data_IF_861256212012
#
_entry.id   IF_861256212012
#
_cell.length_a   1.000
_cell.length_b   1.000
_cell.length_c   1.000
_cell.angle_alpha   90.00
_cell.angle_beta   90.00
_cell.angle_gamma   90.00
#
_symmetry.space_group_name_H-M   'P 1'
#
loop_
_entity.id
_entity.type
_entity.pdbx_description
1 polymer ?
#
# COMPACT_ATOMS: atom_id res chain seq x y z
N UNK A 1 -9.76 7.83 -56.21
CA UNK A 1 -10.04 9.18 -56.34
C UNK A 1 -11.29 10.05 -56.41
N UNK A 2 -12.13 9.78 -55.36
CA UNK A 2 -13.88 10.26 -55.73
C UNK A 2 -14.52 10.88 -54.28
N UNK A 3 -13.35 11.57 -53.19
CA UNK A 3 -14.05 11.64 -52.03
C UNK A 3 -13.61 12.85 -51.52
N UNK A 4 -13.19 13.60 -52.30
CA UNK A 4 -12.78 15.27 -52.02
C UNK A 4 -13.63 16.42 -52.19
N UNK A 5 -14.83 16.33 -53.28
CA UNK A 5 -15.51 17.67 -53.18
C UNK A 5 -16.54 17.61 -52.43
N UNK A 6 -17.23 16.85 -51.59
CA UNK A 6 -17.66 16.54 -50.69
C UNK A 6 -17.79 16.86 -49.51
N UNK A 7 -16.09 17.10 -49.10
CA UNK A 7 -15.45 16.81 -48.03
C UNK A 7 -15.12 18.64 -47.75
N UNK A 8 -15.13 19.54 -48.65
CA UNK A 8 -14.73 20.98 -48.64
C UNK A 8 -16.47 21.61 -48.48
N UNK A 9 -17.41 21.01 -48.67
CA UNK A 9 -19.04 21.49 -48.78
C UNK A 9 -19.41 21.47 -47.12
N UNK A 10 -19.13 20.34 -46.36
CA UNK A 10 -19.35 19.85 -44.85
C UNK A 10 -18.21 21.25 -44.27
N UNK A 11 -16.98 21.40 -44.61
CA UNK A 11 -16.32 22.06 -43.73
C UNK A 11 -16.36 23.58 -43.72
N UNK A 12 -17.90 24.03 -44.33
CA UNK A 12 -18.52 24.63 -44.89
C UNK A 12 -19.03 25.45 -43.13
N UNK A 13 -19.17 24.64 -42.54
CA UNK A 13 -20.72 24.87 -41.28
C UNK A 13 -19.83 24.70 -40.29
N UNK A 14 -19.83 25.98 -39.26
CA UNK A 14 -18.80 26.19 -38.23
C UNK A 14 -19.55 25.17 -37.01
N UNK A 15 -20.37 24.26 -36.59
CA UNK A 15 -20.44 23.36 -35.86
C UNK A 15 -19.57 22.15 -36.26
N UNK A 16 -19.03 22.03 -37.56
CA UNK A 16 -18.50 20.74 -38.00
C UNK A 16 -16.75 21.03 -37.62
N UNK A 17 -16.67 22.54 -37.78
CA UNK A 17 -15.12 23.06 -37.54
C UNK A 17 -14.62 23.09 -36.05
N UNK A 18 -15.62 23.26 -35.15
CA UNK A 18 -15.55 22.93 -33.58
C UNK A 18 -15.74 21.65 -33.28
N UNK A 19 -16.71 20.87 -34.07
CA UNK A 19 -16.68 19.18 -33.49
C UNK A 19 -15.29 18.47 -33.77
N UNK A 20 -14.45 18.92 -34.99
CA UNK A 20 -13.41 18.71 -35.70
C UNK A 20 -12.20 18.90 -34.82
N UNK A 21 -12.50 20.28 -34.29
CA UNK A 21 -10.96 20.61 -33.46
C UNK A 21 -11.51 20.36 -32.03
N UNK A 22 -12.45 20.16 -31.86
CA UNK A 22 -12.67 19.70 -30.18
C UNK A 22 -12.18 17.75 -30.14
N UNK A 23 -12.20 17.30 -31.25
CA UNK A 23 -12.63 15.66 -31.37
C UNK A 23 -10.36 15.81 -31.61
N UNK A 24 -9.81 16.71 -32.15
CA UNK A 24 -8.61 17.19 -32.07
C UNK A 24 -8.07 17.14 -30.70
N UNK A 25 -8.75 18.02 -29.50
CA UNK A 25 -8.05 18.30 -28.45
C UNK A 25 -8.39 16.82 -27.65
N UNK A 26 -9.75 16.25 -28.17
CA UNK A 26 -10.06 15.12 -27.07
C UNK A 26 -9.25 13.64 -27.40
N UNK A 27 -8.64 13.55 -28.67
CA UNK A 27 -7.66 12.58 -28.97
C UNK A 27 -6.15 13.03 -28.59
N UNK A 28 -6.10 14.14 -28.26
CA UNK A 28 -4.76 14.30 -27.79
C UNK A 28 -4.97 14.49 -26.15
N UNK A 29 -5.66 14.61 -25.61
CA UNK A 29 -5.97 14.57 -24.52
C UNK A 29 -5.85 12.84 -23.84
N UNK A 30 -6.75 12.36 -24.68
CA UNK A 30 -7.13 10.45 -24.79
C UNK A 30 -5.68 10.09 -24.98
N UNK A 31 -4.58 10.30 -25.72
CA UNK A 31 -3.43 10.12 -26.09
C UNK A 31 -2.40 10.11 -24.63
N UNK A 32 -2.56 11.74 -24.40
CA UNK A 32 -1.92 11.69 -22.90
C UNK A 32 -2.06 10.56 -21.84
N UNK A 33 -3.86 11.12 -21.61
CA UNK A 33 -4.37 10.07 -20.56
C UNK A 33 -3.73 8.45 -20.81
N UNK A 34 -3.49 8.01 -21.92
CA UNK A 34 -2.90 6.55 -22.16
C UNK A 34 -1.77 6.36 -21.83
N UNK A 35 -0.77 7.91 -22.54
CA UNK A 35 0.48 7.32 -21.69
C UNK A 35 1.23 7.64 -20.09
N UNK A 36 0.07 8.72 -19.42
CA UNK A 36 0.26 8.95 -17.87
C UNK A 36 -0.48 7.50 -16.94
N UNK A 37 -1.45 7.51 -17.68
CA UNK A 37 -2.92 6.88 -16.24
C UNK A 37 -3.00 4.87 -16.59
N UNK A 38 -2.50 4.60 -17.35
CA UNK A 38 -2.08 3.01 -17.72
C UNK A 38 -1.66 2.14 -16.57
N UNK A 39 -1.23 2.53 -15.01
CA UNK A 39 -0.92 1.94 -14.22
C UNK A 39 -2.12 1.86 -13.20
N UNK A 40 -3.11 2.79 -13.35
CA UNK A 40 -4.05 2.53 -12.35
C UNK A 40 -5.13 1.25 -12.40
N UNK A 41 -5.63 0.38 -12.04
CA UNK A 41 -6.31 -0.68 -12.49
C UNK A 41 -7.59 -0.19 -12.80
N UNK A 42 -8.36 1.08 -12.00
CA UNK A 42 -9.52 1.50 -12.45
C UNK A 42 -9.57 2.46 -13.19
N UNK A 43 -8.51 2.96 -14.18
CA UNK A 43 -8.27 3.49 -15.18
C UNK A 43 -8.67 2.85 -16.41
N UNK A 44 -9.81 3.77 -17.50
CA UNK A 44 -10.06 3.08 -18.63
C UNK A 44 -9.02 2.84 -19.59
N UNK A 45 -7.98 3.56 -18.92
CA UNK A 45 -6.31 3.43 -19.96
C UNK A 45 -5.30 2.50 -19.37
N UNK A 46 -5.98 1.76 -18.20
CA UNK A 46 -5.13 0.28 -17.59
C UNK A 46 -4.63 -0.22 -18.84
N UNK A 47 -3.08 -1.04 -18.70
CA UNK A 47 -2.62 -1.69 -19.73
C UNK A 47 -2.14 -2.73 -18.47
N UNK A 48 -2.68 -4.25 -18.70
CA UNK A 48 -2.09 -5.20 -17.71
C UNK A 48 -0.89 -5.30 -18.58
N UNK A 49 -0.09 -5.28 -19.67
CA UNK A 49 1.23 -5.70 -20.01
C UNK A 49 2.24 -4.81 -19.22
N UNK A 50 3.45 -5.46 -18.63
CA UNK A 50 4.26 -4.91 -17.94
C UNK A 50 3.90 -4.01 -16.79
N UNK A 51 2.33 -3.82 -16.01
CA UNK A 51 2.26 -3.12 -14.88
C UNK A 51 2.36 -4.06 -13.23
N UNK A 52 2.30 -5.33 -13.81
CA UNK A 52 3.17 -6.00 -12.38
C UNK A 52 4.87 -6.08 -13.01
N UNK A 53 5.66 -5.67 -13.63
CA UNK A 53 6.74 -5.51 -13.52
C UNK A 53 7.84 -5.00 -12.09
N UNK A 54 8.28 -5.54 -11.86
CA UNK A 54 9.04 -5.52 -10.59
C UNK A 54 9.79 -4.15 -11.44
N UNK A 55 9.69 -3.00 -10.63
CA UNK A 55 10.62 -2.04 -11.02
C UNK A 55 11.62 -1.94 -9.78
N UNK A 56 11.09 -0.42 -8.70
CA UNK A 56 11.71 -0.09 -7.62
C UNK A 56 11.74 -1.28 -6.69
N UNK A 57 11.34 -2.20 -6.39
CA UNK A 57 10.99 -3.83 -5.75
C UNK A 57 12.55 -4.61 -6.25
N UNK A 58 12.49 -4.95 -7.20
CA UNK A 58 14.04 -5.02 -8.08
C UNK A 58 15.09 -4.19 -7.41
N UNK A 59 15.07 -2.96 -7.48
CA UNK A 59 15.77 -1.78 -6.67
C UNK A 59 16.48 -2.28 -5.33
N UNK A 60 15.40 -2.15 -4.48
CA UNK A 60 15.20 -2.79 -3.07
C UNK A 60 15.86 -4.03 -2.74
N UNK A 61 15.83 -4.97 -3.52
CA UNK A 61 16.11 -6.32 -3.22
C UNK A 61 17.52 -6.68 -3.96
N UNK A 62 18.35 -5.91 -4.47
CA UNK A 62 19.10 -5.65 -5.37
C UNK A 62 20.43 -5.66 -3.93
N UNK A 63 19.83 -4.35 -3.40
CA UNK A 63 20.11 -3.24 -2.05
C UNK A 63 20.26 -4.41 -1.10
N UNK A 64 18.99 -5.04 -0.85
CA UNK A 64 19.09 -6.01 0.52
C UNK A 64 19.83 -6.90 0.38
N UNK A 65 20.34 -7.65 -0.64
CA UNK A 65 21.29 -8.82 -1.15
C UNK A 65 22.43 -8.51 -1.10
N UNK A 66 22.90 -7.09 -1.27
CA UNK A 66 24.65 -6.68 -1.03
C UNK A 66 24.32 -6.71 0.25
N UNK A 67 23.72 -5.75 1.08
CA UNK A 67 23.71 -5.27 1.88
C UNK A 67 23.80 -7.10 3.27
N UNK A 68 23.09 -8.21 2.95
CA UNK A 68 22.99 -9.17 3.21
C UNK A 68 24.30 -10.16 2.96
N UNK A 69 24.74 -10.25 2.08
CA UNK A 69 26.25 -11.05 1.47
C UNK A 69 27.36 -10.04 2.33
N UNK A 70 27.71 -8.48 2.51
CA UNK A 70 28.56 -8.28 3.34
C UNK A 70 28.51 -8.88 5.24
N UNK A 71 27.21 -9.04 5.37
CA UNK A 71 26.80 -9.18 6.81
C UNK A 71 27.13 -11.09 6.64
N UNK A 72 26.71 -11.81 5.91
CA UNK A 72 27.18 -13.34 5.48
C UNK A 72 28.40 -13.74 5.82
N UNK A 73 29.58 -12.60 4.86
CA UNK A 73 31.16 -12.98 4.68
C UNK A 73 32.11 -13.53 6.10
N UNK A 74 32.80 -14.31 6.02
CA UNK A 74 33.68 -15.10 6.58
C UNK A 74 34.53 -13.91 7.64
N UNK A 75 34.53 -12.92 6.68
CA UNK A 75 35.20 -11.61 7.37
C UNK A 75 34.46 -10.93 8.59
N UNK A 76 35.42 -9.82 9.19
CA UNK A 76 35.03 -8.87 10.39
C UNK A 76 33.55 -8.36 9.54
N UNK A 77 32.42 -8.09 9.49
CA UNK A 77 31.50 -7.37 9.04
C UNK A 77 31.22 -6.33 9.53
N UNK A 78 30.92 -5.44 8.43
CA UNK A 78 30.97 -3.71 9.03
C UNK A 78 30.46 -3.73 9.95
N UNK A 79 30.42 -2.28 11.20
CA UNK A 79 29.94 -2.64 12.54
C UNK A 79 28.82 -2.50 12.52
N UNK A 80 27.72 -2.67 12.68
CA UNK A 80 26.31 -2.59 12.61
C UNK A 80 25.74 -2.88 14.29
N UNK A 81 24.75 -1.43 14.47
CA UNK A 81 24.03 -1.48 15.44
C UNK A 81 22.39 -2.14 15.49
N UNK A 82 22.71 -3.02 16.85
CA UNK A 82 21.35 -3.63 17.30
C UNK A 82 20.34 -2.33 18.09
N UNK A 83 19.64 -3.52 18.31
CA UNK A 83 18.28 -2.64 19.20
C UNK A 83 19.08 -2.35 20.58
N UNK A 84 18.41 -1.55 21.01
CA UNK A 84 18.57 -0.91 22.62
C UNK A 84 17.64 -2.20 23.29
N UNK A 85 18.17 -2.03 24.64
CA UNK A 85 17.30 -2.96 25.66
C UNK A 85 16.00 -3.11 26.14
N UNK A 86 15.56 -1.51 25.56
CA UNK A 86 14.09 -1.02 25.97
C UNK A 86 13.33 -0.54 24.08
N UNK A 87 13.22 -0.64 23.57
CA UNK A 87 13.00 -1.06 22.25
C UNK A 87 11.77 -0.31 22.27
N UNK A 88 11.27 0.99 21.43
CA UNK A 88 9.61 1.60 21.34
C UNK A 88 8.96 0.85 20.53
N UNK A 89 9.85 -0.17 19.40
CA UNK A 89 9.29 -0.61 18.23
C UNK A 89 9.17 -1.98 17.73
N UNK A 90 8.70 -3.04 18.34
CA UNK A 90 9.19 -4.35 17.97
C UNK A 90 8.80 -5.07 17.02
N UNK A 91 9.29 -5.29 15.91
CA UNK A 91 9.09 -5.76 14.35
C UNK A 91 8.99 -7.49 14.42
N UNK A 92 8.12 -8.17 14.17
CA UNK A 92 8.04 -9.57 14.10
C UNK A 92 7.93 -10.29 12.39
N UNK A 93 8.87 -11.18 12.39
CA UNK A 93 8.67 -11.56 11.08
C UNK A 93 8.34 -13.13 11.00
N UNK A 94 7.27 -13.91 10.74
CA UNK A 94 7.29 -15.54 10.61
C UNK A 94 7.56 -15.77 9.13
N UNK A 95 8.65 -16.98 8.98
CA UNK A 95 8.82 -16.72 8.05
C UNK A 95 9.24 -18.97 7.82
N UNK A 96 8.00 -19.33 6.80
CA UNK A 96 8.41 -20.80 6.14
C UNK A 96 9.23 -20.82 5.27
N UNK A 97 9.56 -22.38 5.27
CA UNK A 97 10.44 -22.93 3.68
C UNK A 97 9.42 -23.03 2.90
N UNK A 98 9.52 -22.42 1.59
CA UNK A 98 9.45 -22.36 0.36
C UNK A 98 10.26 -23.18 -0.48
N UNK A 99 9.73 -23.86 -1.56
CA UNK A 99 10.39 -25.09 -2.40
C UNK A 99 11.27 -24.12 -3.72
N UNK A 100 11.08 -22.79 -3.74
CA UNK A 100 10.95 -22.88 -5.12
C UNK A 100 11.75 -21.53 -5.29
N UNK A 101 11.21 -19.98 -4.26
CA UNK A 101 11.96 -19.10 -4.47
C UNK A 101 12.16 -18.67 -2.80
N UNK A 102 12.92 -18.12 -2.62
CA UNK A 102 13.88 -17.60 -0.82
C UNK A 102 13.44 -15.88 -1.09
N UNK A 103 12.29 -15.51 -0.50
CA UNK A 103 12.20 -14.09 -0.70
C UNK A 103 12.59 -13.44 1.10
N UNK A 104 12.72 -14.19 2.19
CA UNK A 104 12.98 -13.68 3.63
C UNK A 104 13.99 -13.31 3.68
N UNK A 105 15.57 -13.54 3.27
CA UNK A 105 16.14 -13.13 2.70
C UNK A 105 16.01 -10.98 2.40
N UNK A 106 15.88 -11.41 1.14
CA UNK A 106 15.39 -10.12 0.67
C UNK A 106 14.38 -8.70 1.31
N UNK A 107 13.40 -9.83 2.31
CA UNK A 107 12.38 -8.86 3.37
C UNK A 107 12.98 -8.17 3.97
N UNK A 108 13.85 -9.11 5.01
CA UNK A 108 15.13 -8.51 6.32
C UNK A 108 16.07 -7.65 5.58
N UNK A 109 16.48 -7.98 4.92
CA UNK A 109 17.67 -7.01 4.18
C UNK A 109 17.23 -5.60 3.49
N UNK A 110 15.44 -5.80 2.71
CA UNK A 110 15.07 -4.44 2.42
C UNK A 110 14.51 -3.43 3.75
N UNK A 111 14.16 -4.01 4.72
CA UNK A 111 13.82 -3.49 6.20
C UNK A 111 14.61 -2.71 6.80
N UNK A 112 16.02 -3.63 6.79
CA UNK A 112 17.40 -3.12 7.80
C UNK A 112 18.27 -2.22 6.88
N UNK A 113 18.52 -2.26 5.47
CA UNK A 113 19.06 -1.37 4.56
C UNK A 113 18.31 0.35 4.61
N UNK A 114 19.47 0.84 4.71
CA UNK A 114 19.23 2.22 4.45
C UNK A 114 18.72 2.83 6.05
N UNK A 115 18.26 2.38 7.15
CA UNK A 115 18.17 2.69 8.49
C UNK A 115 19.22 3.65 9.05
N UNK A 116 18.70 4.43 9.43
CA UNK A 116 19.58 5.06 10.27
C UNK A 116 20.19 4.56 11.91
N UNK A 117 21.44 5.21 12.38
CA UNK A 117 21.74 4.19 13.70
C UNK A 117 20.71 4.26 15.02
N UNK A 118 19.99 6.00 14.64
CA UNK A 118 18.93 6.22 15.77
C UNK A 118 17.44 5.75 15.70
N UNK A 119 17.60 5.04 14.13
CA UNK A 119 16.13 4.17 13.82
C UNK A 119 16.59 2.98 14.28
N UNK A 120 17.70 2.19 13.93
CA UNK A 120 17.80 0.88 14.12
C UNK A 120 17.95 0.75 15.54
N UNK A 121 18.73 1.62 16.27
CA UNK A 121 18.63 1.76 18.08
C UNK A 121 17.51 1.17 18.79
N UNK A 122 16.02 1.88 18.17
CA UNK A 122 14.78 1.72 18.47
C UNK A 122 13.81 0.60 17.87
N UNK A 123 14.00 -0.36 16.89
CA UNK A 123 13.61 -1.00 16.13
C UNK A 123 14.41 -2.44 16.87
N UNK A 124 13.64 -3.75 17.06
CA UNK A 124 13.92 -4.78 17.60
C UNK A 124 13.14 -5.61 16.39
N UNK A 125 14.18 -6.81 16.03
CA UNK A 125 13.99 -7.41 15.02
C UNK A 125 13.69 -9.05 15.18
N UNK A 126 13.02 -9.18 15.67
CA UNK A 126 12.33 -10.97 16.13
C UNK A 126 11.97 -11.00 14.84
N UNK A 127 12.91 -12.56 14.53
CA UNK A 127 12.48 -13.80 13.28
C UNK A 127 11.98 -14.96 14.23
N UNK A 128 10.99 -15.23 13.28
CA UNK A 128 10.50 -16.74 13.94
C UNK A 128 10.30 -17.97 12.48
N UNK A 129 11.79 -18.70 12.73
CA UNK A 129 11.24 -19.61 11.72
C UNK A 129 10.63 -20.85 11.99
N UNK A 130 9.15 -20.56 11.70
CA UNK A 130 7.74 -21.21 11.84
C UNK A 130 7.64 -22.68 10.66
N UNK A 131 8.71 -23.17 10.63
CA UNK A 131 9.04 -24.86 10.43
C UNK A 131 9.27 -25.54 11.05
N UNK A 132 8.55 -26.52 11.70
CA UNK A 132 8.94 -27.83 12.99
C UNK A 132 10.35 -28.40 12.39
N UNK A 133 10.76 -28.18 11.46
CA UNK A 133 11.98 -28.48 11.45
C UNK A 133 12.81 -27.51 10.54
N UNK A 134 13.58 -26.36 11.75
CA UNK A 134 14.14 -25.16 10.80
C UNK A 134 15.29 -25.02 10.19
N UNK A 135 15.85 -26.17 9.98
CA UNK A 135 17.36 -26.92 9.70
C UNK A 135 17.27 -26.91 7.92
N UNK A 136 15.32 -26.64 7.49
CA UNK A 136 15.08 -27.05 6.49
C UNK A 136 15.87 -25.74 5.72
N UNK A 137 15.10 -24.50 6.48
CA UNK A 137 14.92 -23.40 5.73
C UNK A 137 16.41 -22.85 5.44
N UNK A 138 16.25 -22.20 4.05
CA UNK A 138 17.87 -21.78 3.65
C UNK A 138 18.36 -21.24 4.12
N UNK A 139 17.36 -19.81 4.97
CA UNK A 139 18.62 -19.21 6.00
C UNK A 139 18.58 -19.36 7.05
N UNK A 140 18.24 -20.20 7.82
CA UNK A 140 18.90 -21.03 8.81
C UNK A 140 20.00 -21.19 9.10
N UNK A 141 20.94 -20.51 10.27
CA UNK A 141 22.01 -20.59 10.53
C UNK A 141 22.75 -19.94 9.97
N UNK A 142 22.35 -19.11 9.20
CA UNK A 142 23.29 -18.01 7.70
C UNK A 142 23.90 -17.24 9.15
N UNK A 143 25.20 -16.88 8.88
CA UNK A 143 25.76 -15.96 9.74
C UNK A 143 25.10 -14.48 9.58
N UNK A 144 24.52 -13.57 8.51
CA UNK A 144 23.86 -12.72 8.67
C UNK A 144 22.56 -12.73 9.54
N UNK A 145 21.59 -13.67 9.71
CA UNK A 145 20.63 -13.89 10.38
C UNK A 145 21.12 -13.24 11.86
N UNK A 146 22.39 -14.39 12.62
CA UNK A 146 22.56 -13.76 13.82
C UNK A 146 23.30 -12.10 13.92
N UNK A 147 23.59 -11.69 13.13
CA UNK A 147 24.76 -10.50 13.21
C UNK A 147 23.46 -9.31 12.84
N UNK A 148 22.48 -9.27 12.17
CA UNK A 148 21.49 -8.37 11.90
C UNK A 148 19.87 -8.23 12.83
N UNK A 149 19.25 -9.54 12.77
CA UNK A 149 18.47 -10.08 13.86
C UNK A 149 18.67 -9.91 15.43
N UNK A 150 17.86 -9.36 16.03
CA UNK A 150 17.74 -9.19 17.31
C UNK A 150 17.33 -10.50 18.31
N UNK A 151 16.32 -11.04 17.66
CA UNK A 151 16.40 -12.64 18.08
C UNK A 151 15.94 -13.44 16.62
N UNK A 152 16.36 -14.63 16.30
CA UNK A 152 16.20 -15.17 15.26
C UNK A 152 15.71 -16.66 16.22
N UNK A 153 14.56 -17.28 16.19
CA UNK A 153 14.08 -18.42 16.95
C UNK A 153 13.28 -19.01 16.29
N UNK A 154 13.21 -20.87 16.81
CA UNK A 154 11.90 -21.57 16.07
C UNK A 154 10.82 -21.42 17.67
N UNK A 155 9.71 -22.50 17.66
CA UNK A 155 9.22 -22.44 18.61
C UNK A 155 9.53 -22.71 20.42
N UNK A 156 9.49 -21.85 20.69
CA UNK A 156 9.65 -22.63 22.16
C UNK A 156 8.43 -22.70 22.88
N UNK A 157 7.82 -23.66 22.92
CA UNK A 157 6.02 -24.48 23.25
C UNK A 157 6.19 -26.02 23.78
N UNK A 158 5.68 -26.50 24.71
CA UNK A 158 4.96 -27.28 25.21
C UNK A 158 5.48 -28.43 24.55
N UNK A 159 6.18 -29.81 24.76
CA UNK A 159 5.86 -30.78 23.46
C UNK A 159 4.74 -31.44 22.76
N UNK A 160 3.52 -31.22 23.97
CA UNK A 160 2.41 -31.44 23.13
C UNK A 160 1.84 -30.29 22.19
N UNK A 161 2.52 -29.01 22.50
CA UNK A 161 2.17 -28.32 21.45
C UNK A 161 2.51 -28.17 19.83
N UNK A 162 4.32 -28.72 20.39
CA UNK A 162 5.02 -28.93 19.10
C UNK A 162 4.52 -30.00 18.83
N UNK A 163 3.72 -31.33 19.14
CA UNK A 163 3.27 -32.30 18.23
C UNK A 163 2.53 -32.20 17.48
N UNK A 164 1.37 -31.20 18.23
CA UNK A 164 0.00 -30.41 17.15
C UNK A 164 0.77 -29.62 16.51
N UNK A 165 1.82 -28.78 16.12
CA UNK A 165 2.24 -27.71 15.45
C UNK A 165 2.95 -28.95 13.84
N UNK A 166 3.51 -29.96 14.46
CA UNK A 166 3.96 -30.90 13.51
C UNK A 166 2.83 -31.33 13.15
N UNK A 167 1.64 -31.69 13.55
CA UNK A 167 0.60 -32.44 12.69
C UNK A 167 -0.09 -31.80 11.88
N UNK A 168 -0.11 -30.40 12.18
CA UNK A 168 -0.79 -28.91 11.27
C UNK A 168 0.17 -29.21 10.21
N UNK A 169 1.31 -29.22 10.15
CA UNK A 169 2.47 -28.80 9.30
C UNK A 169 2.18 -29.92 8.31
N UNK A 170 1.86 -31.30 8.65
CA UNK A 170 2.11 -32.45 7.88
C UNK A 170 0.47 -32.61 7.40
N UNK A 171 -0.48 -32.35 8.05
CA UNK A 171 -1.94 -32.09 7.51
C UNK A 171 -1.95 -30.60 6.20
N UNK A 172 -1.45 -29.89 6.25
CA UNK A 172 -1.58 -28.78 5.63
C UNK A 172 -2.21 -27.99 6.54
N UNK A 173 -2.66 -27.80 7.40
CA UNK A 173 -3.82 -26.82 8.35
C UNK A 173 -3.04 -25.68 8.21
N UNK A 174 -2.77 -24.91 7.21
CA UNK A 174 -2.33 -23.52 7.49
C UNK A 174 -3.15 -22.74 8.27
N UNK A 175 -4.50 -22.89 8.41
CA UNK A 175 -5.69 -21.56 9.09
C UNK A 175 -5.35 -21.95 10.37
N UNK A 176 -5.22 -23.35 11.01
CA UNK A 176 -5.20 -22.87 12.31
C UNK A 176 -3.37 -22.91 13.03
N UNK A 177 -2.49 -23.18 12.08
CA UNK A 177 -0.96 -23.05 12.17
C UNK A 177 -0.61 -22.23 11.97
N UNK A 178 -1.23 -21.05 11.29
CA UNK A 178 -1.36 -19.40 10.82
C UNK A 178 -1.68 -18.40 12.03
N UNK A 179 -2.88 -18.94 12.57
CA UNK A 179 -3.61 -18.13 13.72
C UNK A 179 -1.90 -18.13 15.08
N UNK A 180 -1.84 -19.55 14.87
CA UNK A 180 -0.71 -20.07 15.97
C UNK A 180 0.27 -19.11 15.76
N UNK A 181 1.18 -19.13 14.96
CA UNK A 181 2.47 -18.44 14.26
C UNK A 181 2.41 -16.80 14.57
N UNK A 182 0.82 -16.08 14.17
CA UNK A 182 0.61 -15.22 14.54
C UNK A 182 0.68 -14.54 16.00
N UNK A 183 -0.32 -15.68 16.39
CA UNK A 183 -0.33 -15.39 17.72
C UNK A 183 0.97 -15.12 18.60
N UNK A 184 2.34 -16.29 17.93
CA UNK A 184 3.56 -16.15 18.71
C UNK A 184 4.09 -15.44 18.51
N UNK A 185 4.25 -14.32 17.52
CA UNK A 185 4.64 -13.28 16.86
C UNK A 185 3.78 -11.73 17.61
N UNK A 186 3.34 -11.50 18.17
CA UNK A 186 2.10 -10.87 18.95
C UNK A 186 2.87 -11.25 20.33
N UNK A 187 2.73 -12.21 20.70
CA UNK A 187 2.99 -12.65 22.20
C UNK A 187 4.63 -12.04 22.33
N UNK A 188 5.37 -12.72 21.34
CA UNK A 188 7.08 -11.90 21.51
C UNK A 188 7.26 -10.53 21.95
N UNK A 189 6.61 -9.89 21.18
CA UNK A 189 6.68 -8.60 20.99
C UNK A 189 5.71 -7.93 22.27
N UNK A 190 5.02 -8.31 22.79
CA UNK A 190 4.26 -8.33 23.74
C UNK A 190 5.34 -8.01 25.22
N UNK A 191 5.92 -9.44 25.56
CA UNK A 191 6.63 -9.39 26.29
C UNK A 191 7.70 -8.52 26.45
N UNK A 192 8.12 -7.82 25.29
CA UNK A 192 9.54 -6.71 25.32
C UNK A 192 9.02 -5.49 25.69
N UNK A 193 7.42 -5.76 25.83
CA UNK A 193 6.86 -4.12 26.44
C UNK A 193 7.16 -3.05 25.35
N UNK A 194 7.61 -3.15 23.97
CA UNK A 194 7.47 -2.27 22.75
C UNK A 194 6.06 -1.32 22.89
N UNK A 195 5.80 -0.06 22.71
CA UNK A 195 4.89 0.96 22.35
C UNK A 195 3.98 0.28 21.20
N UNK A 196 5.08 -0.23 19.91
CA UNK A 196 4.33 -0.44 19.06
C UNK A 196 4.70 -1.90 18.58
N UNK A 197 4.21 -2.76 18.12
CA UNK A 197 4.38 -4.24 17.39
C UNK A 197 4.07 -4.43 16.09
N UNK A 198 4.91 -4.36 14.93
CA UNK A 198 4.98 -4.48 13.57
C UNK A 198 5.01 -5.98 13.46
N UNK A 199 3.79 -6.36 12.72
CA UNK A 199 3.61 -7.77 11.94
C UNK A 199 4.24 -7.64 10.54
N UNK A 200 5.15 -8.61 10.12
CA UNK A 200 5.67 -8.42 8.39
C UNK A 200 4.89 -9.88 7.95
N UNK A 201 4.88 -10.04 6.96
CA UNK A 201 4.97 -11.68 6.24
C UNK A 201 6.80 -11.44 5.59
N UNK A 202 7.07 -12.70 5.19
CA UNK A 202 8.26 -12.98 4.61
C UNK A 202 8.90 -12.76 3.42
N UNK A 203 7.26 -12.35 2.49
CA UNK A 203 7.74 -11.88 1.02
C UNK A 203 7.37 -10.63 0.66
N UNK A 204 7.99 -9.21 1.21
CA UNK A 204 7.67 -8.54 1.30
C UNK A 204 9.17 -7.40 0.99
N UNK A 205 9.11 -6.21 0.44
CA UNK A 205 9.90 -5.31 0.25
C UNK A 205 9.67 -4.49 0.56
N UNK A 206 10.17 -3.76 1.76
CA UNK A 206 10.32 -2.46 2.23
C UNK A 206 10.69 -0.83 1.28
N UNK A 207 9.92 0.15 1.14
CA UNK A 207 10.60 1.38 0.55
C UNK A 207 11.41 2.11 1.50
N UNK A 208 12.67 2.74 1.23
CA UNK A 208 13.46 3.26 1.57
C UNK A 208 12.81 4.47 2.49
N UNK A 209 13.26 4.63 3.97
CA UNK A 209 12.53 5.90 4.70
C UNK A 209 11.16 5.53 5.14
N UNK A 210 10.92 3.75 5.31
CA UNK A 210 9.34 3.19 5.71
C UNK A 210 9.37 3.38 7.14
N UNK A 211 10.17 3.58 7.87
CA UNK A 211 10.45 3.46 9.43
C UNK A 211 9.94 4.83 9.84
N UNK A 212 10.91 5.87 9.32
CA UNK A 212 10.80 7.48 9.75
C UNK A 212 8.96 7.52 8.90
N UNK A 213 8.71 7.00 7.86
CA UNK A 213 7.17 7.53 7.46
C UNK A 213 6.28 7.11 8.86
N UNK A 214 6.51 5.98 8.69
CA UNK A 214 5.60 5.39 9.54
C UNK A 214 5.40 5.83 11.28
N UNK A 215 6.87 6.33 11.35
CA UNK A 215 7.00 7.11 13.07
C UNK A 215 5.76 8.54 13.11
N UNK A 216 6.57 9.11 11.65
CA UNK A 216 5.61 10.31 11.40
C UNK A 216 3.77 9.58 11.42
N UNK A 217 3.91 9.21 10.61
CA UNK A 217 2.57 8.40 10.57
C UNK A 217 1.98 8.10 11.93
N UNK A 218 2.16 7.64 12.50
CA UNK A 218 1.66 7.36 14.11
C UNK A 218 1.57 8.48 14.66
N UNK A 219 2.48 9.78 14.68
CA UNK A 219 2.30 10.61 15.74
C UNK A 219 1.08 11.40 15.02
N UNK A 220 0.69 11.41 13.69
CA UNK A 220 -0.47 11.86 13.04
C UNK A 220 -1.65 11.65 13.59
N UNK A 221 -1.59 9.82 13.83
CA UNK A 221 -2.75 9.12 14.10
C UNK A 221 -2.69 9.84 15.91
N UNK A 222 -1.98 9.47 16.71
CA UNK A 222 -2.35 10.27 18.19
C UNK A 222 -2.65 11.57 18.36
N UNK A 223 -2.61 12.30 17.05
CA UNK A 223 -3.13 13.99 17.26
C UNK A 223 -4.52 13.30 16.46
N UNK A 224 -4.77 12.42 16.16
CA UNK A 224 -6.06 11.91 15.47
C UNK A 224 -7.20 11.28 16.43
N UNK A 225 -6.44 10.78 16.92
CA UNK A 225 -7.26 10.32 18.32
C UNK A 225 -7.96 10.89 19.49
N UNK A 226 -6.94 11.61 19.85
CA UNK A 226 -7.03 12.73 20.78
C UNK A 226 -8.12 14.12 20.20
N UNK A 227 -8.20 13.48 19.01
CA UNK A 227 -8.99 15.11 18.07
C UNK A 227 -10.67 14.36 18.21
N UNK A 228 -11.01 13.22 17.63
CA UNK A 228 -11.62 12.36 17.73
C UNK A 228 -12.26 11.33 18.68
N UNK A 229 -11.53 11.04 19.39
CA UNK A 229 -12.00 10.08 20.36
C UNK A 229 -12.09 8.88 20.11
N UNK A 230 -12.19 8.43 18.47
CA UNK A 230 -12.24 6.97 18.06
C UNK A 230 -10.80 6.35 18.39
N UNK A 231 -11.21 5.34 18.92
CA UNK A 231 -10.01 3.92 18.84
C UNK A 231 -9.77 3.18 17.75
N UNK A 232 -8.50 3.15 17.11
CA UNK A 232 -8.12 2.43 16.23
C UNK A 232 -7.50 1.37 16.53
N UNK A 233 -7.17 -0.10 15.90
CA UNK A 233 -6.25 -0.76 15.99
C UNK A 233 -4.84 -1.28 15.28
N UNK A 234 -4.75 -1.05 14.09
CA UNK A 234 -3.73 -0.77 13.35
C UNK A 234 -3.58 0.27 12.25
N UNK A 235 -1.95 0.04 11.89
CA UNK A 235 -2.08 1.30 10.54
C UNK A 235 -1.20 0.38 9.71
N UNK A 236 -1.51 0.19 8.41
CA UNK A 236 -1.54 -0.79 7.93
C UNK A 236 -0.33 -0.12 6.76
N UNK A 237 0.85 -0.83 6.24
CA UNK A 237 2.08 -0.37 5.76
C UNK A 237 1.47 -0.51 3.97
N UNK A 238 0.86 -1.34 4.01
CA UNK A 238 0.52 -1.94 2.78
C UNK A 238 -1.15 -1.85 2.16
N UNK A 239 -1.54 -1.78 1.02
CA UNK A 239 -2.99 -1.43 0.13
C UNK A 239 -2.39 -1.63 -0.54
N UNK A 240 -3.52 -2.39 -1.54
CA UNK A 240 -3.66 -2.32 -3.04
C UNK A 240 -4.75 -1.43 -3.91
N UNK A 241 -4.33 -1.18 -4.70
CA UNK A 241 -5.37 -0.12 -5.41
C UNK A 241 -6.21 -0.22 -5.98
N UNK A 242 -6.24 -1.81 -6.00
CA UNK A 242 -7.47 -2.68 -6.91
C UNK A 242 -8.48 -2.47 -5.89
N UNK A 243 -8.64 -2.02 -4.56
CA UNK A 243 -9.68 -1.78 -3.93
C UNK A 243 -10.38 -0.74 -3.73
N UNK A 244 -9.71 0.63 -4.46
CA UNK A 244 -9.98 1.65 -4.61
C UNK A 244 -10.45 2.89 -5.53
N UNK A 245 -11.37 1.63 -6.49
CA UNK A 245 -12.40 2.23 -7.37
C UNK A 245 -13.33 3.15 -6.59
N UNK A 246 -14.05 3.33 -7.88
CA UNK A 246 -14.60 4.16 -7.83
C UNK A 246 -15.97 3.80 -7.18
N UNK A 247 -16.57 4.38 -6.08
CA UNK A 247 -17.81 3.60 -5.43
C UNK A 247 -19.24 4.36 -5.08
N UNK A 248 -20.54 3.89 -4.60
CA UNK A 248 -21.50 4.52 -4.82
C UNK A 248 -21.12 5.37 -3.43
N UNK A 249 -20.08 5.57 -2.49
CA UNK A 249 -20.09 6.18 -1.53
C UNK A 249 -19.64 7.61 -1.86
N UNK A 250 -18.57 7.81 -3.28
CA UNK A 250 -18.35 9.06 -3.93
C UNK A 250 -19.45 9.55 -4.09
N UNK A 251 -19.52 11.09 -3.73
CA UNK A 251 -20.63 11.40 -4.30
C UNK A 251 -20.85 12.08 -5.68
N UNK A 252 -19.44 12.30 -6.21
CA UNK A 252 -19.36 12.56 -7.45
C UNK A 252 -19.69 11.47 -8.73
N UNK A 253 -19.07 9.79 -8.30
CA UNK A 253 -19.33 8.86 -9.41
C UNK A 253 -21.35 8.62 -8.97
N UNK A 254 -21.76 8.52 -7.42
CA UNK A 254 -22.90 8.15 -7.22
C UNK A 254 -23.75 9.00 -8.19
N UNK A 255 -23.76 10.31 -8.36
CA UNK A 255 -23.98 11.39 -8.91
C UNK A 255 -23.74 11.82 -10.11
N UNK A 256 -23.31 10.37 -10.52
CA UNK A 256 -22.58 10.77 -12.09
C UNK A 256 -23.84 11.54 -13.29
N UNK A 257 -25.11 10.83 -12.98
CA UNK A 257 -25.66 11.53 -14.13
C UNK A 257 -26.39 12.88 -14.18
N UNK A 258 -26.35 13.20 -12.69
CA UNK A 258 -27.03 14.71 -12.82
C UNK A 258 -25.24 16.30 -12.79
N UNK A 259 -24.13 15.21 -12.76
CA UNK A 259 -22.63 16.17 -12.79
C UNK A 259 -23.15 16.16 -14.33
N UNK A 260 -23.01 15.23 -15.05
CA UNK A 260 -23.08 15.45 -16.59
C UNK A 260 -24.40 16.80 -17.07
N UNK A 261 -25.72 16.13 -16.37
CA UNK A 261 -26.85 16.73 -16.58
C UNK A 261 -26.44 18.23 -16.72
N UNK A 262 -25.83 18.89 -15.37
CA UNK A 262 -25.33 20.11 -14.69
C UNK A 262 -24.45 20.66 -15.71
N UNK A 263 -23.58 20.18 -15.98
CA UNK A 263 -22.47 20.75 -17.06
C UNK A 263 -23.18 20.74 -18.28
N UNK A 264 -23.86 20.33 -19.06
CA UNK A 264 -24.85 20.70 -19.97
C UNK A 264 -25.35 21.44 -20.06
N UNK A 265 -25.92 21.60 -19.24
CA UNK A 265 -27.27 22.67 -19.16
C UNK A 265 -26.56 23.70 -18.24
N UNK A 266 -25.44 23.90 -18.09
CA UNK A 266 -24.70 25.07 -17.53
C UNK A 266 -24.23 25.69 -18.96
N UNK A 267 -23.27 24.34 -19.35
CA UNK A 267 -22.78 24.79 -21.00
C UNK A 267 -23.42 25.71 -22.12
N UNK A 268 -24.90 24.70 -21.98
CA UNK A 268 -26.19 25.52 -22.55
C UNK A 268 -26.27 26.54 -22.72
N UNK A 269 -26.77 26.90 -21.43
CA UNK A 269 -27.36 27.89 -20.91
C UNK A 269 -26.15 29.38 -20.58
N UNK A 270 -24.96 29.18 -20.30
CA UNK A 270 -23.73 29.94 -20.77
C UNK A 270 -23.57 30.24 -21.93
N UNK A 271 -23.62 29.81 -22.82
CA UNK A 271 -23.47 29.88 -24.70
C UNK A 271 -24.73 30.60 -25.02
N UNK A 272 -25.72 30.02 -24.79
CA UNK A 272 -27.02 30.86 -25.09
C UNK A 272 -27.08 32.17 -24.63
N UNK A 273 -26.58 32.62 -23.26
CA UNK A 273 -26.20 34.29 -22.86
C UNK A 273 -25.39 34.50 -23.44
N UNK A 274 -24.43 34.24 -23.68
CA UNK A 274 -23.00 34.67 -24.06
C UNK A 274 -23.44 35.24 -25.40
N UNK A 275 -24.10 34.34 -26.25
CA UNK A 275 -24.99 34.32 -27.70
C UNK A 275 -25.99 35.83 -27.40
N UNK A 276 -26.47 36.24 -26.59
CA UNK A 276 -27.35 36.99 -26.16
C UNK A 276 -26.73 38.41 -25.48
N UNK A 277 -25.68 38.81 -25.33
CA UNK A 277 -25.07 39.36 -24.72
C UNK A 277 -24.24 40.58 -26.13
N UNK A 278 -23.86 41.61 -25.50
CA UNK A 278 -23.10 42.10 -26.55
C UNK A 278 -22.08 42.25 -26.96
N UNK A 279 -21.31 41.04 -26.71
CA UNK A 279 -20.15 40.30 -27.38
C UNK A 279 -20.36 39.64 -28.73
N UNK A 280 -21.20 40.65 -29.69
CA UNK A 280 -20.98 40.31 -30.88
C UNK A 280 -19.95 39.84 -31.74
N UNK A 281 -18.69 39.73 -30.98
CA UNK A 281 -17.90 39.16 -31.93
C UNK A 281 -17.74 37.57 -31.89
N UNK A 282 -18.49 37.32 -30.70
CA UNK A 282 -18.33 35.41 -30.72
C UNK A 282 -19.80 35.06 -31.61
N UNK A 283 -19.48 35.00 -32.98
CA UNK A 283 -20.14 34.47 -34.05
C UNK A 283 -20.97 32.81 -33.45
N UNK A 284 -21.75 32.78 -32.35
CA UNK A 284 -22.09 31.78 -31.95
C UNK A 284 -23.59 30.79 -32.76
N UNK A 285 -23.42 30.12 -33.79
CA UNK A 285 -24.45 29.49 -33.92
C UNK A 285 -25.66 28.35 -33.59
N UNK A 286 -26.36 28.15 -33.60
CA UNK A 286 -27.40 27.29 -32.52
C UNK A 286 -26.79 25.97 -32.92
N UNK A 287 -26.63 25.56 -33.47
CA UNK A 287 -25.96 24.23 -34.05
C UNK A 287 -24.48 23.98 -33.08
N UNK A 288 -23.50 24.94 -33.36
CA UNK A 288 -22.61 25.03 -32.78
C UNK A 288 -22.46 24.82 -30.96
N UNK A 289 -23.40 25.45 -30.93
CA UNK A 289 -24.26 25.27 -29.45
C UNK A 289 -24.47 24.20 -28.54
N UNK A 290 -25.50 23.45 -30.06
CA UNK A 290 -25.86 21.76 -29.49
C UNK A 290 -24.82 21.25 -29.41
N UNK A 291 -23.39 20.98 -30.56
CA UNK A 291 -22.37 20.39 -30.72
C UNK A 291 -21.40 20.75 -29.07
N UNK A 292 -21.18 21.70 -28.96
CA UNK A 292 -20.19 21.96 -27.76
C UNK A 292 -21.13 21.30 -26.37
N UNK A 293 -22.21 21.82 -26.31
CA UNK A 293 -23.23 21.24 -25.18
C UNK A 293 -23.44 19.84 -25.06
N UNK A 294 -23.65 18.95 -25.71
CA UNK A 294 -24.54 17.56 -26.59
C UNK A 294 -23.57 16.57 -26.77
N UNK A 295 -22.11 16.94 -27.27
CA UNK A 295 -21.24 16.04 -27.57
C UNK A 295 -19.51 16.54 -26.80
N UNK A 296 -19.38 17.73 -27.30
CA UNK A 296 -17.71 18.24 -26.59
C UNK A 296 -18.11 17.87 -24.88
N UNK A 297 -19.11 18.88 -24.12
CA UNK A 297 -18.69 18.90 -22.78
C UNK A 297 -18.83 17.60 -22.42
N UNK A 298 -19.93 16.66 -22.81
CA UNK A 298 -20.22 15.23 -21.88
C UNK A 298 -18.76 14.52 -22.05
N UNK A 299 -18.17 14.10 -23.32
CA UNK A 299 -17.01 14.11 -23.78
C UNK A 299 -15.43 14.27 -22.52
N UNK A 300 -15.47 15.40 -22.85
CA UNK A 300 -14.25 15.60 -21.77
C UNK A 300 -15.30 15.06 -20.45
N UNK A 301 -16.06 15.28 -19.91
CA UNK A 301 -16.19 15.10 -18.85
C UNK A 301 -16.51 13.47 -18.79
N UNK A 302 -16.66 12.74 -19.56
CA UNK A 302 -16.72 11.47 -19.57
C UNK A 302 -14.89 10.67 -19.36
N UNK A 303 -14.27 11.67 -19.94
CA UNK A 303 -12.61 11.53 -20.20
C UNK A 303 -11.95 11.77 -18.66
N UNK A 304 -12.66 12.59 -17.74
CA UNK A 304 -12.46 12.75 -16.60
C UNK A 304 -12.79 11.55 -15.62
N UNK A 305 -13.51 10.72 -15.99
CA UNK A 305 -13.97 9.34 -14.80
C UNK A 305 -12.93 8.52 -15.78
N UNK A 306 -13.07 8.64 -16.65
CA UNK A 306 -12.26 7.50 -17.09
C UNK A 306 -10.48 7.68 -16.49
N UNK A 307 -9.96 8.87 -16.37
CA UNK A 307 -8.92 8.67 -15.61
C UNK A 307 -8.58 7.83 -14.89
N UNK A 308 -9.93 7.67 -13.40
CA UNK A 308 -9.35 6.68 -12.62
C UNK A 308 -9.31 7.53 -11.34
N UNK A 309 -10.17 7.00 -10.15
CA UNK A 309 -10.00 7.64 -9.07
C UNK A 309 -8.88 8.03 -8.12
N UNK A 310 -8.16 7.25 -8.08
CA UNK A 310 -6.36 7.36 -7.65
C UNK A 310 -5.61 8.22 -8.42
N UNK A 311 -5.83 8.40 -10.03
CA UNK A 311 -5.46 9.24 -10.60
C UNK A 311 -5.58 10.35 -9.83
N UNK A 312 -6.95 10.91 -9.77
CA UNK A 312 -7.52 12.22 -9.71
C UNK A 312 -7.26 12.76 -8.18
N UNK A 313 -7.65 11.45 -7.07
CA UNK A 313 -7.41 12.19 -5.80
C UNK A 313 -6.43 10.75 -5.53
N UNK A 314 -5.36 11.49 -5.47
CA UNK A 314 -3.90 10.71 -5.02
C UNK A 314 -4.11 10.87 -3.49
N UNK A 315 -3.82 9.42 -2.48
CA UNK A 315 -4.44 9.35 -0.90
C UNK A 315 -2.95 10.11 -0.76
N UNK A 316 -2.65 10.61 0.51
CA UNK A 316 -1.64 11.01 1.22
C UNK A 316 -1.76 10.95 2.56
N UNK A 317 -0.48 10.36 3.06
CA UNK A 317 0.06 10.89 4.57
C UNK A 317 -1.08 9.59 5.18
N UNK A 318 -1.73 9.70 6.20
CA UNK A 318 -2.65 8.77 7.21
C UNK A 318 -3.99 9.00 6.51
N UNK A 319 -4.68 7.64 6.31
CA UNK A 319 -6.06 7.68 5.39
C UNK A 319 -7.00 6.56 6.16
N UNK A 320 -7.88 6.81 6.48
CA UNK A 320 -9.00 6.02 7.27
C UNK A 320 -9.77 4.99 6.07
N UNK A 321 -9.20 3.47 6.46
CA UNK A 321 -9.38 2.69 5.63
C UNK A 321 -10.53 1.51 5.68
N UNK A 322 -11.37 1.88 6.69
CA UNK A 322 -12.21 0.70 7.19
C UNK A 322 -12.76 -0.20 6.17
N UNK A 323 -12.79 0.09 5.00
CA UNK A 323 -13.64 -0.62 4.40
C UNK A 323 -12.25 -0.70 2.86
N UNK A 324 -12.31 -1.65 2.15
CA UNK A 324 -11.65 -2.96 1.21
C UNK A 324 -10.12 -2.34 1.51
N UNK A 325 -9.92 -2.69 2.64
CA UNK A 325 -8.26 -2.96 2.96
C UNK A 325 -8.13 -4.25 2.82
N UNK A 326 -7.35 -4.86 2.23
CA UNK A 326 -6.54 -6.04 2.17
C UNK A 326 -5.79 -6.48 2.95
N UNK A 327 -5.70 -7.65 3.56
CA UNK A 327 -4.19 -8.23 3.89
C UNK A 327 -3.50 -7.87 4.83
N UNK A 328 -2.22 -8.74 5.01
CA UNK A 328 -1.78 -9.00 6.41
C UNK A 328 0.14 -8.54 5.84
N UNK A 329 0.06 -8.13 5.07
CA UNK A 329 1.13 -8.01 4.89
C UNK A 329 2.50 -6.90 5.78
N UNK A 330 1.81 -6.10 6.45
CA UNK A 330 2.54 -5.24 7.20
C UNK A 330 1.39 -4.20 7.86
N UNK A 331 1.50 -4.88 9.15
CA UNK A 331 0.37 -4.17 10.19
C UNK A 331 1.35 -3.91 11.47
N UNK A 332 0.97 -2.17 11.47
CA UNK A 332 1.41 -1.77 12.96
C UNK A 332 0.13 -1.49 14.15
N UNK A 333 0.71 -1.99 15.33
CA UNK A 333 -0.68 -2.46 16.22
C UNK A 333 0.05 -1.70 17.74
N UNK A 334 -0.83 -0.65 17.92
CA UNK A 334 -0.30 0.19 19.25
C UNK A 334 -0.11 -0.98 20.71
N UNK A 335 0.50 -1.12 21.61
CA UNK A 335 0.30 -1.87 22.98
C UNK A 335 -1.04 -1.79 23.51
N UNK A 336 -1.42 -1.00 23.57
CA UNK A 336 -2.88 -0.96 24.31
C UNK A 336 -3.83 -2.21 23.44
N UNK A 337 -3.51 -2.21 22.05
CA UNK A 337 -4.97 -3.23 21.40
C UNK A 337 -4.28 -4.50 21.56
N UNK A 338 -2.82 -4.81 21.39
CA UNK A 338 -2.13 -5.72 21.49
C UNK A 338 -3.18 -7.38 22.29
N UNK A 339 -3.62 -6.68 23.36
CA UNK A 339 -4.37 -7.98 24.06
C UNK A 339 -4.89 -8.55 23.81
N UNK A 340 -6.23 -7.55 23.37
CA UNK A 340 -7.68 -7.77 23.24
C UNK A 340 -7.45 -8.41 22.21
N UNK A 341 -6.58 -8.12 20.94
CA UNK A 341 -6.78 -8.42 19.64
C UNK A 341 -5.92 -10.50 19.82
N UNK A 342 -4.90 -10.69 20.89
CA UNK A 342 -4.26 -11.81 20.72
C UNK A 342 -5.58 -12.89 21.82
N UNK A 343 -6.35 -12.40 22.71
CA UNK A 343 -7.62 -12.81 23.52
C UNK A 343 -8.45 -13.21 22.14
N UNK A 344 -9.25 -12.80 21.45
CA UNK A 344 -9.99 -12.81 20.05
C UNK A 344 -9.71 -13.69 19.13
N UNK A 345 -8.51 -13.68 18.38
CA UNK A 345 -7.52 -14.63 17.77
C UNK A 345 -7.27 -16.03 18.40
N UNK A 346 -7.04 -16.12 19.99
CA UNK A 346 -6.90 -16.99 21.05
C UNK A 346 -8.18 -17.92 20.61
N UNK A 347 -9.14 -17.52 20.75
CA UNK A 347 -10.62 -18.07 21.75
C UNK A 347 -10.85 -18.46 19.72
N UNK A 348 -11.16 -17.91 19.09
CA UNK A 348 -10.95 -18.31 17.65
C UNK A 348 -10.66 -19.68 16.98
N UNK A 349 -9.27 -19.83 17.06
CA UNK A 349 -7.75 -20.49 16.89
C UNK A 349 -7.68 -20.63 15.59
N UNK A 350 -8.86 -20.80 14.23
CA UNK A 350 -9.15 -20.81 12.87
C UNK A 350 -9.31 -20.11 12.20
N UNK A 351 -8.35 -19.63 11.28
CA UNK A 351 -8.89 -18.92 10.05
C UNK A 351 -8.18 -18.15 8.98
N UNK A 352 -8.73 -16.83 8.14
CA UNK A 352 -7.85 -16.43 7.65
C UNK A 352 -7.51 -15.03 8.78
N UNK A 353 -6.05 -14.53 8.78
CA UNK A 353 -6.07 -14.25 10.53
C UNK A 353 -6.51 -12.59 9.74
N UNK A 354 -6.10 -12.39 8.44
CA UNK A 354 -6.36 -10.87 7.79
C UNK A 354 -8.07 -10.55 7.87
N UNK A 355 -9.40 -11.88 7.56
CA UNK A 355 -10.22 -11.49 8.11
C UNK A 355 -10.75 -11.44 9.21
N UNK A 356 -10.16 -12.04 10.40
CA UNK A 356 -10.63 -11.95 12.01
C UNK A 356 -10.26 -11.19 12.39
N UNK A 357 -9.09 -10.48 12.15
CA UNK A 357 -8.44 -8.72 12.15
C UNK A 357 -9.89 -7.62 11.80
N UNK A 358 -10.32 -7.95 10.78
CA UNK A 358 -11.15 -7.06 10.39
C UNK A 358 -12.16 -7.26 10.96
N UNK A 359 -12.66 -8.56 11.05
CA UNK A 359 -13.88 -8.67 11.96
C UNK A 359 -14.24 -8.45 13.81
N UNK A 360 -13.01 -8.47 14.10
CA UNK A 360 -12.54 -8.08 15.45
C UNK A 360 -12.78 -6.64 15.62
N UNK A 361 -12.39 -5.91 14.13
CA UNK A 361 -12.04 -3.98 14.52
C UNK A 361 -13.46 -4.21 14.38
N UNK A 362 -14.80 -4.33 13.48
CA UNK A 362 -15.65 -3.92 13.10
C UNK A 362 -16.78 -4.26 13.73
N UNK A 363 -16.52 -5.31 15.27
CA UNK A 363 -17.74 -5.89 16.21
C UNK A 363 -17.13 -4.83 17.22
N UNK A 364 -15.93 -3.74 17.05
CA UNK A 364 -15.50 -3.24 18.40
C UNK A 364 -14.99 -1.99 17.89
N UNK A 365 -15.90 -1.73 16.77
CA UNK A 365 -15.42 -0.58 15.97
C UNK A 365 -14.55 0.73 16.02
N UNK A 366 -13.30 0.03 15.95
CA UNK A 366 -11.92 0.09 15.85
C UNK A 366 -11.37 0.87 14.52
N UNK A 367 -11.28 1.73 14.51
CA UNK A 367 -10.80 2.38 12.94
C UNK A 367 -9.58 1.58 12.47
N UNK A 368 -9.30 1.92 11.53
CA UNK A 368 -8.40 0.85 10.36
C UNK A 368 -7.30 2.24 9.98
N UNK A 369 -6.30 2.52 9.85
CA UNK A 369 -5.90 3.48 9.40
C UNK A 369 -4.37 3.06 8.32
N UNK A 370 -4.71 3.75 6.77
CA UNK A 370 -3.54 3.14 5.96
C UNK A 370 -2.22 4.22 5.89
N UNK A 371 -1.15 4.03 5.51
CA UNK A 371 -0.19 4.99 5.03
C UNK A 371 0.07 4.87 3.43
N UNK A 372 -0.29 6.26 3.14
CA UNK A 372 -0.10 6.81 1.82
C UNK A 372 1.28 7.56 1.64
N UNK A 373 1.65 7.16 0.26
CA UNK A 373 1.59 5.64 -0.46
C UNK A 373 2.04 4.72 0.29
N UNK A 374 1.87 3.27 -0.25
CA UNK A 374 2.06 2.15 0.61
C UNK A 374 3.32 2.38 0.41
N UNK A 375 4.03 1.68 1.84
CA UNK A 375 5.72 1.59 2.16
C UNK A 375 6.01 -0.19 2.20
N UNK A 376 5.60 -0.51 1.33
CA UNK A 376 5.97 -2.18 1.35
C UNK A 376 5.09 -2.70 -0.42
N UNK A 377 5.86 -3.48 -0.72
CA UNK A 377 5.19 -4.48 -2.13
C UNK A 377 5.00 -5.99 -1.41
N UNK A 378 4.15 -6.55 -2.05
CA UNK A 378 4.10 -8.09 -2.03
C UNK A 378 5.07 -8.86 -3.05
N UNK A 379 6.16 -9.59 -2.72
CA UNK A 379 6.87 -10.04 -4.32
C UNK A 379 6.75 -11.53 -4.00
N UNK A 380 5.54 -12.02 -3.19
CA UNK A 380 5.39 -13.52 -3.27
C UNK A 380 4.45 -13.90 -4.26
N UNK A 381 4.85 -13.81 -5.38
CA UNK A 381 3.99 -14.79 -7.06
C UNK A 381 3.26 -15.84 -6.50
N UNK A 382 3.73 -16.65 -5.29
CA UNK A 382 3.29 -18.32 -5.30
C UNK A 382 3.04 -18.11 -3.46
N UNK A 383 1.79 -17.98 -3.20
CA UNK A 383 1.02 -17.84 -1.49
C UNK A 383 1.53 -19.28 -0.87
N UNK A 384 2.26 -19.18 0.42
CA UNK A 384 1.94 -20.33 1.12
C UNK A 384 0.97 -21.37 1.52
N UNK A 385 -0.04 -21.30 1.31
CA UNK A 385 -1.58 -21.02 1.60
C UNK A 385 -1.98 -22.06 0.18
N UNK A 386 -1.49 -22.34 -0.69
CA UNK A 386 -1.71 -23.23 -1.86
C UNK A 386 -2.65 -22.03 -2.73
N UNK A 387 -3.10 -20.94 -2.78
CA UNK A 387 -3.87 -20.04 -3.42
C UNK A 387 -3.52 -20.44 -5.03
N UNK A 388 -4.01 -20.02 -6.16
CA UNK A 388 -3.70 -19.66 -7.23
C UNK A 388 -3.52 -18.25 -7.77
N UNK A 389 -2.24 -18.55 -8.91
CA UNK A 389 -1.71 -17.20 -9.26
C UNK A 389 -2.03 -15.80 -9.74
N UNK A 390 -3.49 -16.46 -10.02
CA UNK A 390 -4.67 -15.25 -10.28
C UNK A 390 -4.63 -14.27 -8.65
N UNK A 391 -4.21 -15.02 -7.73
CA UNK A 391 -4.52 -14.33 -6.78
C UNK A 391 -3.53 -13.32 -6.05
N UNK A 392 -1.97 -13.78 -6.42
CA UNK A 392 -0.75 -12.85 -6.52
C UNK A 392 -1.16 -11.68 -7.06
N UNK A 393 -1.77 -11.28 -8.36
CA UNK A 393 -2.40 -10.39 -9.24
C UNK A 393 -2.97 -9.23 -8.10
N UNK A 394 -4.08 -9.99 -6.87
CA UNK A 394 -4.44 -9.06 -7.05
C UNK A 394 -4.08 -8.11 -5.25
N UNK A 395 -2.93 -8.83 -4.84
CA UNK A 395 -2.06 -8.21 -3.76
C UNK A 395 -0.50 -7.46 -4.48
N UNK A 396 -0.87 -6.10 -5.00
CA UNK A 396 0.12 -5.45 -5.57
C UNK A 396 -0.03 -3.94 -5.46
N UNK A 397 0.51 -3.63 -5.00
CA UNK A 397 0.71 -1.70 -4.89
C UNK A 397 1.30 -1.22 -6.09
N UNK A 398 0.31 -0.64 -6.65
CA UNK A 398 1.06 -0.23 -8.24
C UNK A 398 1.73 1.11 -8.52
N UNK A 399 1.73 2.16 -7.48
CA UNK A 399 2.46 3.07 -7.08
C UNK A 399 3.85 2.97 -6.05
N UNK A 400 3.75 1.68 -5.41
CA UNK A 400 4.76 1.15 -4.77
C UNK A 400 6.24 1.43 -6.13
N UNK A 401 6.17 0.64 -7.12
CA UNK A 401 6.92 0.42 -8.30
C UNK A 401 7.28 1.75 -8.60
N UNK A 402 6.79 2.94 -8.60
CA UNK A 402 6.98 4.29 -9.12
C UNK A 402 7.88 5.19 -8.40
N UNK A 403 8.23 4.71 -7.07
CA UNK A 403 9.16 5.61 -6.32
C UNK A 403 10.48 5.62 -6.77
N UNK A 404 11.04 6.56 -6.47
CA UNK A 404 12.53 7.04 -6.66
C UNK A 404 13.36 6.82 -5.80
N UNK A 405 14.73 6.12 -5.83
CA UNK A 405 15.48 6.12 -4.80
C UNK A 405 16.05 7.30 -4.08
N UNK A 406 16.42 7.92 -4.86
CA UNK A 406 17.13 9.44 -4.74
C UNK A 406 16.12 10.11 -4.24
N UNK A 407 15.08 10.32 -4.37
CA UNK A 407 13.70 11.52 -3.89
C UNK A 407 13.27 10.96 -2.01
N UNK A 408 13.40 9.31 -2.10
CA UNK A 408 12.83 8.64 -1.00
C UNK A 408 14.45 8.86 -0.03
N UNK A 409 15.61 9.15 -0.48
CA UNK A 409 17.04 8.93 0.77
C UNK A 409 16.78 10.64 1.17
N UNK A 410 16.56 11.94 -0.26
CA UNK A 410 16.31 12.78 0.20
C UNK A 410 15.05 13.18 1.22
N UNK A 411 13.97 12.61 0.93
CA UNK A 411 13.03 12.61 1.95
C UNK A 411 13.45 12.10 3.70
N UNK A 412 13.59 10.68 3.63
CA UNK A 412 14.35 10.18 4.52
C UNK A 412 15.57 11.28 5.57
N UNK A 413 16.45 11.48 5.23
CA UNK A 413 17.34 12.49 6.38
C UNK A 413 16.57 14.15 6.42
N UNK A 414 14.92 14.59 5.55
CA UNK A 414 14.12 15.42 6.19
C UNK A 414 13.37 14.82 7.56
N UNK A 415 13.04 13.97 7.23
CA UNK A 415 11.67 13.27 7.82
C UNK A 415 12.58 12.86 9.56
N UNK A 416 14.22 12.35 9.79
CA UNK A 416 14.87 12.43 10.67
C UNK A 416 15.27 13.47 11.64
N UNK A 417 14.92 14.58 10.80
CA UNK A 417 15.26 16.36 11.17
C UNK A 417 13.89 16.45 12.10
N UNK A 418 12.50 15.87 11.40
CA UNK A 418 11.58 16.48 11.66
C UNK A 418 11.21 16.11 13.22
N UNK A 419 10.61 17.00 14.50
CA UNK A 419 10.03 16.94 15.77
C UNK A 419 9.05 15.98 15.88
N UNK A 420 8.60 15.62 14.81
CA UNK A 420 7.63 14.11 15.87
C UNK A 420 8.54 13.18 15.99
N UNK A 421 9.39 12.76 14.28
CA UNK A 421 9.89 11.92 14.79
C UNK A 421 10.65 11.24 15.19
N UNK A 422 11.54 12.68 15.47
CA UNK A 422 12.70 12.44 16.70
C UNK A 422 12.18 12.06 18.05
N UNK A 423 10.56 12.77 18.52
CA UNK A 423 10.10 12.62 19.59
C UNK A 423 9.92 11.34 19.34
N UNK A 424 9.36 10.36 18.89
CA UNK A 424 9.18 9.41 18.60
C UNK A 424 10.50 8.46 18.58
N UNK A 425 11.15 8.69 18.52
CA UNK A 425 12.78 7.85 18.42
C UNK A 425 13.21 7.78 19.65
N UNK A 426 12.93 9.06 20.82
CA UNK A 426 13.49 9.84 21.57
C UNK A 426 13.03 9.42 22.58
N UNK A 427 11.25 8.80 22.69
CA UNK A 427 10.57 8.10 23.46
C UNK A 427 10.41 6.90 24.01
N UNK A 428 11.85 6.50 24.79
CA UNK A 428 11.77 5.27 25.67
C UNK A 428 11.15 5.16 26.59
N UNK A 429 9.59 6.13 27.10
CA UNK A 429 8.79 5.64 28.12
C UNK A 429 7.91 6.90 28.12
N UNK A 430 6.87 7.69 27.40
CA UNK A 430 6.47 8.76 27.66
C UNK A 430 4.94 8.42 27.38
N UNK A 431 4.24 8.09 28.70
CA UNK A 431 2.60 8.25 28.57
C UNK A 431 2.79 10.07 28.25
N UNK A 432 1.91 9.72 26.71
CA UNK A 432 1.37 10.94 26.32
C UNK A 432 -0.20 11.17 27.24
N UNK A 433 0.21 11.52 28.89
CA UNK A 433 -0.57 12.42 29.01
C UNK A 433 -1.56 13.62 29.14
#
# INVERSE_FOLDING_TARGET
MMALPYLTHYLKFRALKIFLSSLFVWLLLFQFCRIKFWRDPHSAFFKERNVYDLDYSLYREREATHFLSQHNSDLNPPPYVKSDRTPPVCVAIVTVRRDSDDYFGASVGSLLEGLDERERSKLYLSVLFADTEPRAHPSWGQKWVERLTDSATTYNVSDEQFKRLQTLEREKNFYEKGVFDYLYALRTCQQLNASYTIIFEDDVILATAWLSRTLKALADIARLERQSGKPWIYLRLFYTETALSWTRSDFAYRNMPLVFGILILSGLTCLILLRRSRFTHFHLDPTSIVVISMVCIPAFTALVYMVGKYNLMPLHGVIEMNKSGCCTQGLVFPRERVGGLIDYLSARGHGQTDSMIEEYADDHKLNRYALAPPQLQHVGLKSSRDNLDVNTRSTWAFWFETNDPITLREEHRRLLEDQDVKMMLNSTTAKFD
#
